data_IF_560784808666
#
_entry.id   IF_560784808666
#
_cell.length_a   1.000
_cell.length_b   1.000
_cell.length_c   1.000
_cell.angle_alpha   90.00
_cell.angle_beta   90.00
_cell.angle_gamma   90.00
#
_symmetry.space_group_name_H-M   'P 1'
#
loop_
_entity.id
_entity.type
_entity.pdbx_description
1 polymer ?
#
# COMPACT_ATOMS: atom_id res chain seq x y z
N UNK A 1 -24.59 0.09 2.34
CA UNK A 1 -25.56 0.82 2.29
C UNK A 1 -26.15 1.11 0.78
N UNK A 2 -25.23 0.62 -0.67
CA UNK A 2 -25.89 0.70 -1.85
C UNK A 2 -26.55 -0.45 -2.26
N UNK A 3 -26.67 -1.20 -1.28
CA UNK A 3 -27.80 -2.37 -1.49
C UNK A 3 -27.04 -3.37 -2.10
N UNK A 4 -26.06 -3.54 -1.77
CA UNK A 4 -25.02 -4.90 -2.01
C UNK A 4 -25.61 -6.56 -0.98
N UNK A 5 -25.58 -7.75 -1.50
CA UNK A 5 -26.33 -8.69 -0.90
C UNK A 5 -25.16 -9.51 -0.03
N UNK A 6 -23.79 -9.30 -0.16
CA UNK A 6 -23.17 -9.68 0.71
C UNK A 6 -21.70 -8.70 0.39
N UNK A 7 -20.80 -8.73 1.44
CA UNK A 7 -19.49 -8.22 1.35
C UNK A 7 -17.99 -9.15 2.07
N UNK A 8 -17.57 -9.52 1.02
CA UNK A 8 -16.20 -9.98 1.76
C UNK A 8 -15.04 -9.61 1.24
N UNK A 9 -14.11 -9.35 2.72
CA UNK A 9 -12.73 -8.94 3.12
C UNK A 9 -12.08 -9.56 2.33
N UNK A 10 -11.21 -9.83 1.44
CA UNK A 10 -10.07 -10.86 1.76
C UNK A 10 -8.52 -10.30 1.91
N UNK A 11 -8.13 -11.44 3.50
CA UNK A 11 -6.84 -10.68 3.87
C UNK A 11 -5.75 -11.58 3.67
N UNK A 12 -4.75 -11.48 3.03
CA UNK A 12 -3.60 -11.97 2.73
C UNK A 12 -2.59 -12.62 4.39
N UNK A 13 -2.68 -11.27 5.13
CA UNK A 13 -1.98 -11.33 6.17
C UNK A 13 -3.16 -12.04 7.28
N UNK A 14 -2.34 -12.36 8.20
CA UNK A 14 -2.50 -13.16 9.38
C UNK A 14 -3.39 -12.31 10.35
N UNK A 15 -4.37 -12.81 11.12
CA UNK A 15 -5.50 -11.89 12.00
C UNK A 15 -4.49 -11.26 13.03
N UNK A 16 -4.49 -9.63 13.23
CA UNK A 16 -3.40 -9.34 13.98
C UNK A 16 -4.49 -9.39 15.64
N UNK A 17 -3.48 -9.61 17.09
CA UNK A 17 -4.22 -9.74 17.97
C UNK A 17 -5.52 -8.78 18.46
N UNK A 18 -5.76 -8.90 19.23
CA UNK A 18 -7.24 -8.05 19.87
C UNK A 18 -6.33 -6.95 20.64
N UNK A 19 -5.61 -6.86 21.65
CA UNK A 19 -5.07 -6.43 22.51
C UNK A 19 -3.24 -6.26 22.20
N UNK A 20 -2.16 -5.27 22.42
CA UNK A 20 -0.86 -5.56 22.51
C UNK A 20 -0.27 -6.73 23.23
N UNK A 21 0.53 -7.20 22.59
CA UNK A 21 1.61 -8.22 22.48
C UNK A 21 2.89 -8.01 23.33
N UNK A 22 3.28 -8.81 24.25
CA UNK A 22 4.72 -8.57 24.98
C UNK A 22 6.22 -7.84 23.42
N UNK A 23 5.31 -8.15 22.30
CA UNK A 23 6.72 -8.32 20.99
C UNK A 23 6.10 -6.54 20.17
N UNK A 24 4.96 -5.95 21.31
CA UNK A 24 4.99 -4.63 20.59
C UNK A 24 4.18 -3.90 22.22
N UNK A 25 5.36 -3.50 22.57
CA UNK A 25 4.71 -2.79 23.70
C UNK A 25 4.79 -1.10 23.72
N UNK A 26 4.18 -0.69 24.34
CA UNK A 26 4.30 0.88 24.34
C UNK A 26 5.30 1.79 24.78
N UNK A 27 6.12 2.40 23.77
CA UNK A 27 5.21 3.49 23.24
C UNK A 27 5.07 2.94 21.85
N UNK A 28 5.40 1.79 21.05
CA UNK A 28 5.57 1.69 19.62
C UNK A 28 3.81 1.87 19.35
N UNK A 29 3.74 2.15 18.13
CA UNK A 29 2.26 2.04 17.41
C UNK A 29 1.74 1.06 18.05
N UNK A 30 0.37 0.35 17.85
CA UNK A 30 -0.24 -0.09 18.22
C UNK A 30 -0.43 -1.65 17.18
N UNK A 31 -0.06 -2.18 17.16
CA UNK A 31 0.20 -3.49 16.01
C UNK A 31 -1.48 -4.91 16.34
N UNK A 32 -2.70 -4.07 16.36
CA UNK A 32 -3.80 -4.82 16.92
C UNK A 32 -4.68 -4.88 15.59
N UNK A 33 -5.23 -5.73 16.12
CA UNK A 33 -6.90 -5.85 15.07
C UNK A 33 -7.72 -4.73 15.40
N UNK A 34 -7.89 -3.64 14.19
CA UNK A 34 -8.99 -2.78 14.49
C UNK A 34 -10.32 -3.28 13.38
N UNK A 35 -11.30 -2.60 14.03
CA UNK A 35 -12.59 -2.80 12.45
C UNK A 35 -12.77 -1.19 12.76
N UNK A 36 -12.68 -1.06 11.30
CA UNK A 36 -13.41 0.19 10.63
C UNK A 36 -14.33 0.34 10.88
N UNK A 37 -15.15 1.69 10.42
CA UNK A 37 -16.29 2.05 10.46
C UNK A 37 -17.30 1.27 8.84
N UNK A 38 -16.56 0.82 7.57
CA UNK A 38 -16.95 -0.43 6.96
C UNK A 38 -17.36 -1.87 7.13
N UNK A 39 -16.08 -2.31 8.10
CA UNK A 39 -16.31 -3.62 9.05
C UNK A 39 -17.63 -3.77 9.76
N UNK A 40 -17.74 -2.18 10.63
CA UNK A 40 -18.69 -2.07 11.73
C UNK A 40 -20.33 -2.15 11.03
N UNK A 41 -20.33 -1.75 9.48
CA UNK A 41 -21.29 -1.32 8.65
C UNK A 41 -21.78 -2.86 8.15
N UNK A 42 -20.86 -3.60 7.83
CA UNK A 42 -20.61 -4.69 7.41
C UNK A 42 -21.31 -5.85 8.49
N UNK A 43 -20.99 -5.98 9.70
CA UNK A 43 -21.08 -6.62 10.20
C UNK A 43 -22.79 -5.92 11.18
N UNK A 44 -22.91 -5.26 11.21
CA UNK A 44 -24.47 -4.80 11.72
C UNK A 44 -25.79 -5.02 10.45
N UNK A 45 -25.45 -5.18 9.34
CA UNK A 45 -25.92 -5.55 8.06
C UNK A 45 -25.77 -6.84 8.16
N UNK A 46 -24.80 -7.41 8.47
CA UNK A 46 -24.82 -9.20 7.46
C UNK A 46 -24.63 -9.80 9.06
N UNK A 47 -24.53 -9.26 10.02
CA UNK A 47 -24.29 -9.97 11.46
C UNK A 47 -23.27 -10.35 11.69
N UNK A 48 -21.95 -11.14 10.65
CA UNK A 48 -20.52 -10.99 10.74
C UNK A 48 -19.90 -10.14 10.19
N UNK A 49 -18.50 -10.55 10.57
CA UNK A 49 -17.08 -9.97 10.14
C UNK A 49 -16.85 -10.20 8.29
N UNK A 50 -16.80 -9.59 7.64
CA UNK A 50 -16.65 -9.16 6.32
C UNK A 50 -15.30 -10.08 6.18
N UNK A 51 -14.17 -10.28 7.06
CA UNK A 51 -12.66 -10.44 6.55
C UNK A 51 -12.36 -11.66 6.79
N UNK A 52 -11.73 -12.28 5.69
CA UNK A 52 -11.34 -14.00 5.83
C UNK A 52 -9.89 -13.82 5.66
N UNK A 53 -9.37 -13.79 6.59
CA UNK A 53 -7.80 -14.13 6.48
C UNK A 53 -6.41 -14.79 6.29
N UNK A 54 -5.42 -14.97 6.12
CA UNK A 54 -4.73 -15.78 5.25
C UNK A 54 -5.45 -16.39 4.15
N UNK A 55 -5.82 -15.57 3.20
CA UNK A 55 -6.53 -16.38 2.20
C UNK A 55 -6.38 -14.93 1.24
N UNK A 56 -6.08 -15.72 -0.22
CA UNK A 56 -6.14 -15.17 -1.81
C UNK A 56 -7.09 -15.75 -2.57
N UNK A 57 -7.34 -15.06 -3.71
CA UNK A 57 -7.83 -15.61 -5.00
C UNK A 57 -7.22 -16.36 -5.83
N UNK A 58 -7.23 -17.10 -6.00
CA UNK A 58 -6.88 -18.11 -7.11
C UNK A 58 -7.18 -18.10 -8.09
N UNK A 59 -8.41 -18.17 -8.71
CA UNK A 59 -8.98 -18.43 -9.74
C UNK A 59 -10.49 -17.12 -9.96
N UNK A 60 -10.67 -16.76 -11.57
CA UNK A 60 -11.72 -16.16 -11.10
C UNK A 60 -12.71 -16.66 -12.57
N UNK A 61 -14.33 -16.93 -11.85
CA UNK A 61 -15.17 -17.95 -12.62
C UNK A 61 -15.63 -16.46 -13.10
N UNK A 62 -16.47 -17.58 -14.44
CA UNK A 62 -17.07 -16.19 -15.52
C UNK A 62 -17.90 -16.95 -16.60
N UNK A 63 -19.36 -16.27 -16.47
CA UNK A 63 -20.56 -16.85 -17.26
C UNK A 63 -19.79 -17.06 -19.40
N UNK A 64 -20.56 -17.56 -19.56
CA UNK A 64 -20.66 -17.60 -20.94
C UNK A 64 -20.89 -16.32 -21.82
N UNK A 65 -20.98 -15.35 -21.19
CA UNK A 65 -20.93 -13.86 -21.76
C UNK A 65 -19.66 -13.05 -20.95
N UNK A 66 -18.73 -14.25 -20.45
CA UNK A 66 -17.41 -12.96 -19.84
C UNK A 66 -17.86 -12.55 -18.14
N UNK A 67 -18.80 -12.70 -18.29
CA UNK A 67 -19.18 -11.65 -16.20
C UNK A 67 -18.88 -12.54 -15.09
N UNK A 68 -18.11 -11.48 -14.48
CA UNK A 68 -17.72 -12.26 -13.53
C UNK A 68 -18.84 -12.75 -12.04
N UNK A 69 -18.98 -14.41 -12.09
CA UNK A 69 -20.02 -14.91 -11.22
C UNK A 69 -19.40 -15.77 -10.15
N UNK A 70 -18.17 -15.75 -10.05
CA UNK A 70 -17.18 -16.15 -8.60
C UNK A 70 -16.07 -15.63 -8.94
N UNK A 71 -15.31 -16.06 -7.75
CA UNK A 71 -14.06 -16.69 -7.41
C UNK A 71 -13.94 -17.89 -6.26
N UNK A 72 -12.34 -18.44 -7.21
CA UNK A 72 -11.77 -19.66 -6.09
C UNK A 72 -10.49 -18.40 -5.25
N UNK A 73 -10.79 -19.05 -4.05
CA UNK A 73 -9.97 -18.54 -3.08
C UNK A 73 -9.45 -19.65 -2.43
N UNK A 74 -7.68 -19.24 -2.18
CA UNK A 74 -7.14 -20.16 -1.50
C UNK A 74 -6.64 -20.11 0.24
N UNK A 75 -6.56 -20.70 1.03
CA UNK A 75 -5.47 -20.14 1.96
C UNK A 75 -4.14 -20.56 1.98
N UNK A 76 -3.47 -19.06 2.68
CA UNK A 76 -2.27 -19.23 2.29
C UNK A 76 -1.42 -19.69 3.83
N UNK A 77 -0.09 -20.47 3.66
CA UNK A 77 0.46 -20.78 4.61
C UNK A 77 1.33 -19.69 5.28
N UNK A 78 2.11 -20.24 6.71
CA UNK A 78 2.92 -19.12 6.88
C UNK A 78 4.40 -18.23 6.05
N UNK A 79 4.27 -18.64 4.80
CA UNK A 79 5.26 -18.74 3.74
C UNK A 79 4.53 -17.60 2.68
N UNK A 80 2.93 -17.64 2.88
CA UNK A 80 2.49 -16.68 2.18
C UNK A 80 2.60 -17.48 0.63
N UNK A 81 2.50 -19.05 0.94
CA UNK A 81 2.58 -19.13 -0.20
C UNK A 81 0.53 -20.22 -0.23
N UNK A 82 -0.18 -20.75 -1.48
CA UNK A 82 -0.99 -21.07 -1.36
C UNK A 82 -0.93 -22.60 -0.97
N UNK A 83 -1.91 -22.97 -0.28
CA UNK A 83 -2.46 -24.68 0.43
C UNK A 83 -2.80 -24.97 -0.39
N UNK A 84 -2.47 -26.00 -0.93
CA UNK A 84 -3.34 -26.87 -1.94
C UNK A 84 -4.37 -27.59 -1.36
N UNK A 85 -5.47 -28.09 -1.75
CA UNK A 85 -6.41 -28.65 -0.87
C UNK A 85 -7.44 -27.50 -0.48
N UNK A 86 -7.40 -26.16 0.00
CA UNK A 86 -7.99 -25.46 0.53
C UNK A 86 -9.21 -24.56 -0.19
N UNK A 87 -9.26 -25.04 -1.49
CA UNK A 87 -9.77 -24.38 -2.37
C UNK A 87 -11.33 -24.06 -1.99
N UNK A 88 -11.95 -22.76 -2.09
CA UNK A 88 -13.11 -22.83 -1.96
C UNK A 88 -13.73 -21.75 -3.35
N UNK A 89 -15.20 -21.90 -3.51
CA UNK A 89 -16.09 -21.13 -4.42
C UNK A 89 -16.38 -20.21 -3.80
N UNK A 90 -16.86 -18.68 -3.83
CA UNK A 90 -17.35 -17.35 -3.91
C UNK A 90 -17.50 -16.91 -4.52
N UNK A 91 -19.39 -16.82 -4.42
CA UNK A 91 -20.22 -15.62 -5.23
C UNK A 91 -19.29 -14.77 -5.07
N UNK A 92 -19.34 -14.07 -6.13
CA UNK A 92 -18.77 -12.90 -6.51
C UNK A 92 -19.44 -12.48 -7.63
N UNK A 93 -19.82 -10.85 -8.15
CA UNK A 93 -20.44 -10.33 -9.06
C UNK A 93 -18.93 -8.54 -9.34
N UNK A 94 -18.53 -8.56 -8.40
CA UNK A 94 -18.03 -7.40 -8.36
C UNK A 94 -16.76 -7.41 -7.34
N UNK A 95 -14.96 -7.81 -8.40
CA UNK A 95 -14.25 -7.85 -7.35
C UNK A 95 -13.49 -6.71 -7.29
N UNK A 96 -12.75 -6.46 -6.17
CA UNK A 96 -11.92 -4.90 -6.01
C UNK A 96 -10.57 -5.35 -5.30
N UNK A 97 -9.57 -4.78 -6.31
CA UNK A 97 -8.01 -5.17 -5.94
C UNK A 97 -8.12 -3.91 -4.96
N UNK A 98 -7.54 -3.86 -4.11
CA UNK A 98 -7.05 -3.48 -3.39
C UNK A 98 -5.79 -3.71 -1.98
N UNK A 99 -4.78 -4.27 -3.33
CA UNK A 99 -3.40 -4.51 -2.64
C UNK A 99 -2.33 -3.46 -2.51
N UNK A 100 -2.58 -2.44 -2.41
CA UNK A 100 -1.51 -1.28 -2.83
C UNK A 100 -0.93 -0.79 -3.82
N UNK A 101 -0.26 -0.40 -3.88
CA UNK A 101 0.42 0.23 -5.30
C UNK A 101 1.60 -0.39 -5.94
N UNK A 102 2.23 -0.36 -7.35
CA UNK A 102 3.23 -1.02 -7.52
C UNK A 102 4.27 -0.19 -7.85
N UNK A 103 4.03 1.32 -7.96
CA UNK A 103 5.38 2.03 -7.88
C UNK A 103 4.28 3.33 -8.71
N UNK A 104 4.82 4.26 -9.34
CA UNK A 104 4.85 5.55 -10.65
C UNK A 104 4.83 4.65 -11.61
N UNK A 105 3.65 5.07 -12.55
CA UNK A 105 3.27 4.65 -14.05
C UNK A 105 4.36 4.61 -14.89
N UNK A 106 4.88 3.80 -15.46
CA UNK A 106 5.98 3.56 -16.12
C UNK A 106 6.49 4.63 -17.36
N UNK A 107 4.89 5.41 -17.83
CA UNK A 107 5.55 6.09 -18.91
C UNK A 107 6.14 7.75 -18.44
N UNK A 108 6.00 7.56 -16.96
CA UNK A 108 6.89 9.11 -16.40
C UNK A 108 7.90 8.81 -16.06
N UNK A 109 8.65 7.92 -15.21
CA UNK A 109 10.33 7.88 -15.59
C UNK A 109 10.75 7.05 -16.85
N UNK A 110 10.20 6.76 -17.43
CA UNK A 110 10.50 6.36 -18.94
C UNK A 110 10.78 7.58 -20.15
N UNK A 111 10.17 8.29 -20.04
CA UNK A 111 9.76 10.04 -20.38
C UNK A 111 11.50 10.64 -19.95
N UNK A 112 11.68 10.65 -18.93
CA UNK A 112 12.85 11.14 -18.49
C UNK A 112 14.13 10.22 -18.41
N UNK A 113 13.87 8.96 -18.50
CA UNK A 113 14.87 8.30 -18.89
C UNK A 113 15.66 7.69 -17.15
N UNK A 114 14.75 8.00 -16.37
CA UNK A 114 14.70 7.76 -14.74
C UNK A 114 15.18 6.41 -14.36
N UNK A 115 16.50 5.92 -13.24
CA UNK A 115 16.53 4.97 -12.84
C UNK A 115 15.85 4.87 -12.02
N UNK A 116 14.91 3.31 -11.88
CA UNK A 116 14.48 3.03 -10.83
C UNK A 116 14.52 2.07 -9.64
N UNK A 117 14.38 1.79 -8.67
CA UNK A 117 14.61 0.52 -7.41
C UNK A 117 14.16 -0.49 -8.05
N UNK A 118 15.00 -1.79 -6.94
CA UNK A 118 13.60 -2.76 -6.92
C UNK A 118 12.16 -2.89 -6.73
N UNK A 119 11.98 -1.95 -5.90
CA UNK A 119 10.71 -1.33 -5.62
C UNK A 119 10.02 -0.69 -6.18
N UNK A 120 10.47 -0.46 -7.51
CA UNK A 120 9.93 0.47 -8.42
C UNK A 120 9.93 1.78 -8.51
N UNK A 121 10.23 2.62 -7.39
CA UNK A 121 9.94 3.64 -7.33
C UNK A 121 10.88 4.59 -8.28
N UNK A 122 11.02 5.59 -8.29
CA UNK A 122 12.67 6.13 -8.79
C UNK A 122 13.58 6.36 -7.24
N UNK A 123 14.78 5.75 -8.04
CA UNK A 123 16.12 5.85 -7.31
C UNK A 123 16.53 7.27 -7.23
N UNK A 124 16.67 7.83 -6.15
CA UNK A 124 17.70 8.89 -5.85
C UNK A 124 18.98 9.27 -5.25
N UNK A 125 19.52 10.10 -5.02
CA UNK A 125 21.36 10.25 -4.73
C UNK A 125 21.03 9.46 -2.90
N UNK A 126 21.63 9.15 -2.66
CA UNK A 126 21.69 8.69 -0.82
C UNK A 126 21.27 10.02 -0.62
N UNK A 127 20.43 10.06 1.08
CA UNK A 127 19.93 10.94 1.36
C UNK A 127 19.41 12.42 1.04
N UNK A 128 19.22 11.91 -0.68
CA UNK A 128 19.19 13.14 -1.50
C UNK A 128 17.67 13.42 -2.37
N UNK A 129 17.31 14.05 -3.26
CA UNK A 129 16.11 13.94 -4.02
C UNK A 129 16.50 14.25 -5.39
N UNK A 130 17.98 14.19 -6.01
CA UNK A 130 18.33 14.34 -7.19
C UNK A 130 18.17 12.54 -8.17
N UNK A 131 18.11 12.69 -8.89
CA UNK A 131 18.01 11.25 -9.73
C UNK A 131 19.28 10.87 -10.31
N UNK A 132 18.98 9.82 -11.31
CA UNK A 132 20.24 10.25 -12.26
C UNK A 132 20.61 10.93 -13.53
N UNK A 133 19.46 11.92 -13.60
CA UNK A 133 19.08 12.75 -14.72
C UNK A 133 19.39 14.06 -14.10
N UNK A 134 20.59 15.00 -14.32
CA UNK A 134 20.57 16.50 -14.22
C UNK A 134 19.52 17.72 -14.11
N UNK A 135 19.30 18.09 -12.93
CA UNK A 135 18.48 19.26 -13.10
C UNK A 135 16.67 18.31 -12.89
N UNK A 136 16.61 16.97 -12.88
CA UNK A 136 15.42 15.72 -12.59
C UNK A 136 15.20 15.77 -10.67
N UNK A 137 14.43 16.14 -10.04
CA UNK A 137 14.14 15.72 -8.72
C UNK A 137 12.92 15.16 -8.40
N UNK A 138 13.17 13.95 -7.84
CA UNK A 138 11.56 13.28 -7.34
C UNK A 138 11.76 13.34 -5.73
N UNK A 139 10.10 13.22 -4.79
CA UNK A 139 9.87 13.31 -3.84
C UNK A 139 8.93 12.50 -3.63
N UNK A 140 8.27 12.23 -2.32
CA UNK A 140 7.27 11.65 -1.69
C UNK A 140 6.79 9.94 -1.97
N UNK A 141 5.55 9.96 -2.45
CA UNK A 141 5.58 8.22 -3.18
C UNK A 141 6.25 7.75 -4.34
N UNK A 142 6.55 8.54 -5.03
CA UNK A 142 7.42 8.07 -6.21
C UNK A 142 8.75 7.98 -5.95
N UNK A 143 9.71 8.42 -4.92
CA UNK A 143 10.56 8.35 -4.21
C UNK A 143 10.42 7.11 -3.24
N UNK A 144 9.71 7.19 -2.29
CA UNK A 144 9.45 6.39 -1.13
C UNK A 144 8.70 5.14 -1.36
N UNK A 145 7.93 5.36 -2.07
CA UNK A 145 6.64 4.42 -2.07
C UNK A 145 5.15 5.02 -1.61
N UNK A 146 4.26 4.21 -1.54
CA UNK A 146 3.05 5.07 -1.12
C UNK A 146 3.29 5.15 0.49
N UNK A 147 3.29 6.25 1.11
CA UNK A 147 3.34 6.68 2.76
C UNK A 147 2.41 7.59 2.47
N UNK A 148 2.16 8.25 4.39
CA UNK A 148 1.68 9.30 4.70
C UNK A 148 1.99 10.83 4.12
N UNK A 149 0.66 11.30 4.05
CA UNK A 149 0.91 12.57 3.45
C UNK A 149 1.92 13.72 4.07
N UNK A 150 2.41 12.86 5.48
CA UNK A 150 3.15 14.36 6.25
C UNK A 150 4.65 14.13 5.72
N UNK A 151 5.01 12.77 4.91
CA UNK A 151 5.78 12.27 4.14
C UNK A 151 6.10 13.15 2.89
N UNK A 152 4.90 13.43 2.30
CA UNK A 152 5.21 13.60 1.35
C UNK A 152 5.55 15.39 1.00
N UNK A 153 4.81 15.66 1.99
CA UNK A 153 5.00 17.40 2.35
C UNK A 153 6.54 17.76 3.30
N UNK A 154 7.00 16.65 4.18
CA UNK A 154 8.60 17.36 4.05
C UNK A 154 9.50 16.82 3.14
N UNK A 155 9.36 15.68 2.34
CA UNK A 155 10.12 15.24 1.06
C UNK A 155 9.82 16.57 -0.06
N UNK A 156 8.27 17.42 0.13
CA UNK A 156 8.54 17.87 -0.92
C UNK A 156 9.59 19.43 -0.76
N UNK A 157 9.49 19.60 0.58
CA UNK A 157 9.96 20.73 0.98
C UNK A 157 11.81 20.60 1.26
N UNK A 158 11.96 19.36 1.88
CA UNK A 158 13.46 18.83 0.93
C UNK A 158 14.14 18.89 0.02
N UNK A 159 12.93 18.64 -1.47
CA UNK A 159 13.29 18.44 -2.41
C UNK A 159 13.40 20.06 -3.30
N UNK A 160 12.63 20.78 -2.58
CA UNK A 160 12.71 22.31 -2.85
C UNK A 160 13.89 22.89 -2.65
N UNK A 161 14.79 22.92 -1.17
CA UNK A 161 15.80 23.26 -0.97
C UNK A 161 16.91 22.29 -1.55
N UNK A 162 16.83 21.72 -2.20
CA UNK A 162 18.12 20.68 -3.21
C UNK A 162 17.54 21.04 -4.36
N UNK A 163 16.58 21.50 -4.65
CA UNK A 163 16.14 22.67 -6.21
C UNK A 163 17.29 23.81 -6.16
N UNK A 164 16.54 24.59 -5.03
CA UNK A 164 17.03 25.78 -4.92
C UNK A 164 18.68 25.98 -4.81
N UNK A 165 19.01 25.21 -3.79
CA UNK A 165 20.70 25.04 -4.13
C UNK A 165 21.16 24.40 -5.95
N UNK A 166 20.55 23.64 -6.36
CA UNK A 166 20.89 23.33 -7.34
C UNK A 166 20.55 24.92 -8.79
N UNK A 167 19.92 25.29 -8.38
CA UNK A 167 19.52 26.52 -9.16
C UNK A 167 20.95 27.77 -8.81
N UNK A 168 20.99 28.43 -7.40
CA UNK A 168 21.16 29.00 -7.50
C UNK A 168 23.11 28.83 -7.14
N UNK A 169 23.28 27.21 -6.88
CA UNK A 169 24.99 27.35 -6.85
C UNK A 169 24.84 26.95 -5.36
N UNK A 170 24.02 27.65 -4.47
CA UNK A 170 23.93 27.62 -2.93
C UNK A 170 22.88 27.69 -2.15
N UNK A 171 22.51 27.09 -1.18
CA UNK A 171 21.35 27.10 -0.33
C UNK A 171 21.08 28.38 0.31
N UNK A 172 20.04 29.55 -0.15
CA UNK A 172 19.97 30.53 0.36
C UNK A 172 19.24 30.07 2.01
N UNK A 173 18.31 28.79 1.94
CA UNK A 173 17.08 28.38 3.00
C UNK A 173 18.06 27.87 4.26
N UNK A 174 17.73 28.31 5.32
CA UNK A 174 18.54 27.63 6.34
C UNK A 174 18.47 25.89 6.52
N UNK A 175 18.57 24.83 6.97
CA UNK A 175 18.19 23.61 7.16
C UNK A 175 17.34 23.14 7.89
N UNK A 176 16.10 23.55 7.64
CA UNK A 176 14.79 22.24 8.70
C UNK A 176 15.28 21.85 9.44
N UNK A 177 15.35 21.78 10.66
CA UNK A 177 15.65 21.56 11.92
C UNK A 177 15.71 19.72 11.67
N UNK A 178 16.16 18.68 11.47
CA UNK A 178 15.81 17.12 11.26
C UNK A 178 14.95 16.94 12.64
N UNK A 179 13.32 16.55 12.18
CA UNK A 179 13.14 16.52 13.31
C UNK A 179 13.37 14.89 13.38
N UNK A 180 14.67 14.64 14.54
CA UNK A 180 15.23 13.43 14.70
C UNK A 180 13.87 12.69 15.01
N UNK A 181 13.89 11.92 14.96
CA UNK A 181 12.62 10.72 15.38
C UNK A 181 13.85 9.31 15.66
N UNK A 182 13.80 9.33 16.93
CA UNK A 182 14.45 8.42 17.76
C UNK A 182 13.24 7.05 17.66
#
# INVERSE_FOLDING_TARGET
>A
RQGCKSVTQLEIMRKAPGARTAKNPWPEWPRVCKTDYGQEEAIAIFGHDPRIYETTVSHLLRDAEGHLTGVETVLLGPDRKPLTGTEKLLPCQLLLIAVGFLGPQDYVPEAFGLTRTPCSTVQTAEGGYSTNIPGVFTAGDMRRGQSLVVWAIREGREAAWEVDRYLMGHGEWTELPLIQTD
#
